data_IF_557368546444
#
_entry.id   IF_557368546444
#
_cell.length_a   1.000
_cell.length_b   1.000
_cell.length_c   1.000
_cell.angle_alpha   90.00
_cell.angle_beta   90.00
_cell.angle_gamma   90.00
#
_symmetry.space_group_name_H-M   'P 1'
#
loop_
_entity.id
_entity.type
_entity.pdbx_description
1 polymer ?
#
# COMPACT_ATOMS: atom_id res chain seq x y z
N UNK A 1 -5.64 -12.62 1.02
CA UNK A 1 -5.24 -12.19 1.82
C UNK A 1 -5.31 -10.24 1.44
N UNK A 2 -4.62 -9.79 0.68
CA UNK A 2 -5.12 -8.46 0.26
C UNK A 2 -6.63 -7.97 0.94
N UNK A 3 -7.51 -8.41 0.16
CA UNK A 3 -9.08 -8.35 0.61
C UNK A 3 -9.76 -8.31 1.93
N UNK A 4 -8.97 -9.77 2.63
CA UNK A 4 -8.92 -9.81 4.22
C UNK A 4 -8.38 -8.99 5.26
N UNK A 5 -7.14 -8.30 4.92
CA UNK A 5 -6.32 -7.20 5.56
C UNK A 5 -7.23 -5.87 5.16
N UNK A 6 -8.08 -5.64 4.09
CA UNK A 6 -8.91 -4.20 3.65
C UNK A 6 -9.39 -4.38 4.43
N UNK A 7 -10.41 -5.65 4.32
CA UNK A 7 -11.73 -5.63 5.52
C UNK A 7 -11.43 -6.00 6.70
N UNK A 8 -10.50 -6.46 7.27
CA UNK A 8 -10.23 -5.92 8.72
C UNK A 8 -9.52 -4.89 9.87
N UNK A 9 -8.62 -4.04 8.61
CA UNK A 9 -7.81 -2.70 9.21
C UNK A 9 -8.13 -1.69 8.51
N UNK A 10 -8.97 -1.66 7.08
CA UNK A 10 -9.53 -0.74 6.50
C UNK A 10 -8.24 0.06 5.42
N UNK A 11 -8.15 1.07 4.40
CA UNK A 11 -7.54 1.71 4.39
C UNK A 11 -6.53 2.85 4.84
N UNK A 12 -7.13 3.32 5.65
CA UNK A 12 -6.48 4.17 6.99
C UNK A 12 -5.33 3.30 7.44
N UNK A 13 -5.23 1.95 7.55
CA UNK A 13 -4.11 1.18 8.18
C UNK A 13 -3.52 0.42 7.69
N UNK A 14 -3.13 0.87 6.00
CA UNK A 14 -2.47 -0.38 5.32
C UNK A 14 -1.26 0.42 4.65
N UNK A 15 -0.08 0.20 4.71
CA UNK A 15 1.20 0.72 3.86
C UNK A 15 1.85 -0.13 3.03
N UNK A 16 1.57 0.43 1.95
CA UNK A 16 2.89 0.07 0.70
C UNK A 16 3.82 -0.10 1.17
N UNK A 17 4.59 -1.66 1.08
CA UNK A 17 5.97 -1.54 1.38
C UNK A 17 6.72 -2.30 -0.02
N UNK A 18 7.40 -2.11 -1.05
CA UNK A 18 8.25 -2.53 -1.71
C UNK A 18 9.07 -3.68 -1.10
N UNK A 19 9.73 -3.95 0.07
CA UNK A 19 10.78 -4.91 0.70
C UNK A 19 12.21 -4.64 -0.67
N UNK A 20 12.24 -3.61 -0.97
CA UNK A 20 13.56 -3.79 -2.28
C UNK A 20 14.82 -3.10 -1.15
N UNK A 21 15.76 -4.26 -1.46
CA UNK A 21 16.04 -4.91 -2.91
C UNK A 21 16.21 -6.42 -2.43
N UNK A 22 15.44 -6.92 -1.41
CA UNK A 22 15.24 -8.21 -0.95
C UNK A 22 14.17 -9.06 -1.47
N UNK A 23 13.30 -8.51 -2.00
CA UNK A 23 11.86 -9.14 -2.99
C UNK A 23 12.75 -9.69 -4.09
N UNK A 24 11.95 -11.02 -4.62
CA UNK A 24 12.75 -11.83 -5.49
C UNK A 24 11.80 -11.26 -6.52
N UNK A 25 10.92 -10.69 -6.63
CA UNK A 25 10.36 -9.44 -7.71
C UNK A 25 11.09 -8.35 -8.02
N UNK A 26 11.32 -8.13 -9.24
CA UNK A 26 11.60 -6.40 -9.83
C UNK A 26 10.84 -5.60 -8.93
N UNK A 27 10.95 -4.46 -8.62
CA UNK A 27 10.48 -3.80 -8.33
C UNK A 27 9.44 -3.05 -9.43
N UNK A 28 9.14 -2.56 -10.25
CA UNK A 28 8.17 -2.49 -11.40
C UNK A 28 6.92 -3.36 -11.57
N UNK A 29 7.13 -4.35 -11.25
CA UNK A 29 6.64 -6.12 -11.29
C UNK A 29 5.42 -6.13 -9.77
N UNK A 30 6.15 -5.63 -8.97
CA UNK A 30 5.49 -5.40 -7.61
C UNK A 30 4.50 -4.06 -7.17
N UNK A 31 5.20 -2.91 -8.11
CA UNK A 31 4.69 -1.34 -7.85
C UNK A 31 3.20 -2.08 -8.96
N UNK A 32 3.56 -2.43 -9.79
CA UNK A 32 1.87 -2.83 -10.71
C UNK A 32 1.61 -3.89 -10.44
N UNK A 33 1.72 -4.76 -9.52
CA UNK A 33 0.76 -5.47 -8.15
C UNK A 33 0.33 -5.29 -7.41
N UNK A 34 0.95 -4.24 -6.77
CA UNK A 34 -0.55 -3.31 -5.70
C UNK A 34 -0.72 -2.06 -6.24
N UNK A 35 -1.12 -1.66 -7.19
CA UNK A 35 -1.79 -0.99 -8.09
C UNK A 35 -2.67 -1.73 -8.28
N UNK A 36 -3.14 -2.66 -9.33
CA UNK A 36 -3.92 -3.60 -9.44
C UNK A 36 -4.79 -3.83 -8.49
N UNK A 37 -4.49 -4.07 -7.17
CA UNK A 37 -4.91 -4.96 -6.07
C UNK A 37 -5.49 -3.44 -5.37
N UNK A 38 -5.30 -2.11 -5.73
CA UNK A 38 -5.97 -0.80 -5.16
C UNK A 38 -6.78 -0.15 -6.21
N UNK A 39 -6.87 -0.52 -7.40
CA UNK A 39 -7.24 -0.08 -8.52
C UNK A 39 -8.97 0.54 -8.04
N UNK A 40 -9.92 -0.72 -7.47
CA UNK A 40 -10.83 -0.19 -6.70
C UNK A 40 -11.03 0.40 -5.81
N UNK A 41 -10.19 1.22 -5.11
CA UNK A 41 -10.30 1.61 -4.15
C UNK A 41 -10.15 3.63 -4.77
N UNK A 42 -11.05 4.36 -3.86
CA UNK A 42 -11.42 5.84 -4.20
C UNK A 42 -9.51 6.25 -4.21
N UNK A 43 -9.65 7.57 -4.82
CA UNK A 43 -8.13 8.36 -4.68
C UNK A 43 -7.91 8.45 -3.35
N UNK A 44 -8.28 8.76 -2.50
CA UNK A 44 -7.99 9.16 -1.08
C UNK A 44 -7.54 8.01 -0.09
N UNK A 45 -8.34 7.17 -0.77
CA UNK A 45 -8.06 5.44 0.06
C UNK A 45 -6.86 5.24 -0.56
N UNK A 46 -6.55 5.32 -1.69
CA UNK A 46 -5.01 4.63 -2.29
C UNK A 46 -3.94 5.55 -2.22
N UNK A 47 -4.06 6.74 -1.78
CA UNK A 47 -3.31 8.02 -0.85
C UNK A 47 -3.10 7.42 0.42
N UNK A 48 -4.02 7.20 1.30
CA UNK A 48 -3.57 6.15 2.82
C UNK A 48 -2.81 5.33 2.38
N UNK A 49 -2.84 4.22 1.90
CA UNK A 49 -2.06 3.38 1.53
C UNK A 49 -0.71 3.60 1.06
N UNK A 50 -0.54 4.86 0.02
CA UNK A 50 0.64 4.84 -0.63
C UNK A 50 1.51 5.80 0.58
N UNK A 51 0.77 6.67 0.92
CA UNK A 51 1.51 7.86 1.32
C UNK A 51 0.95 8.56 3.00
N UNK A 52 -0.24 8.46 3.05
CA UNK A 52 -0.66 9.91 4.21
C UNK A 52 -0.29 8.88 5.64
N UNK A 53 -0.91 7.65 5.68
CA UNK A 53 -0.51 6.37 6.52
C UNK A 53 0.82 6.56 7.04
N UNK A 54 1.97 6.46 5.81
CA UNK A 54 3.11 6.46 5.98
C UNK A 54 3.67 7.67 7.12
N UNK A 55 3.51 9.01 6.66
CA UNK A 55 3.89 10.29 7.09
C UNK A 55 2.97 10.26 8.72
N UNK A 56 1.63 10.21 8.73
CA UNK A 56 1.20 9.73 10.19
C UNK A 56 2.03 8.69 11.01
N UNK A 57 2.16 7.65 10.64
CA UNK A 57 2.30 6.45 11.86
C UNK A 57 4.29 7.04 12.48
N UNK A 58 5.14 7.41 11.20
CA UNK A 58 6.54 7.60 11.09
C UNK A 58 6.79 8.87 11.22
N UNK A 59 5.76 10.02 11.12
CA UNK A 59 6.18 11.44 11.63
C UNK A 59 6.98 11.75 10.41
N UNK A 60 6.88 11.55 9.59
CA UNK A 60 7.37 12.13 8.00
C UNK A 60 6.80 13.09 7.52
N UNK A 61 7.63 14.09 6.82
CA UNK A 61 6.54 15.50 6.17
C UNK A 61 7.36 15.50 4.47
#
# INVERSE_FOLDING_TARGET
>A
AFDSALSAFGPQRLLFGSNWPRNTIAYPVWLNTVDNLVTHLSEDERDSIYTSNAQEIYQIT
#
